data_IF_077752712684
#
_entry.id   IF_077752712684
#
_cell.length_a   1.000
_cell.length_b   1.000
_cell.length_c   1.000
_cell.angle_alpha   90.00
_cell.angle_beta   90.00
_cell.angle_gamma   90.00
#
_symmetry.space_group_name_H-M   'P 1'
#
loop_
_entity.id
_entity.type
_entity.pdbx_description
1 polymer ?
#
# COMPACT_ATOMS: atom_id res chain seq x y z
N UNK A 1 -35.58 2.11 22.51
CA UNK A 1 -34.98 2.83 21.25
C UNK A 1 -34.56 3.85 21.97
N UNK A 2 -34.30 5.23 22.68
CA UNK A 2 -33.50 5.87 23.11
C UNK A 2 -32.17 4.84 23.62
N UNK A 3 -32.31 4.21 24.81
CA UNK A 3 -31.47 3.46 25.50
C UNK A 3 -30.79 2.44 24.70
N UNK A 4 -31.10 2.07 22.94
CA UNK A 4 -30.23 1.28 22.41
C UNK A 4 -29.35 2.43 21.55
N UNK A 5 -29.53 3.72 20.95
CA UNK A 5 -28.63 4.53 20.64
C UNK A 5 -27.69 5.07 21.71
N UNK A 6 -27.77 5.12 22.63
CA UNK A 6 -26.83 5.43 23.97
C UNK A 6 -25.94 4.21 23.69
N UNK A 7 -26.21 3.35 23.89
CA UNK A 7 -25.71 2.12 23.98
C UNK A 7 -24.70 2.19 22.36
N UNK A 8 -25.04 2.47 21.29
CA UNK A 8 -24.47 2.28 20.22
C UNK A 8 -23.58 3.59 20.11
N UNK A 9 -23.87 4.71 20.96
CA UNK A 9 -22.76 5.33 20.84
C UNK A 9 -21.63 5.33 21.59
N UNK A 10 -21.54 4.59 23.12
CA UNK A 10 -20.89 4.12 23.92
C UNK A 10 -20.11 3.17 23.19
N UNK A 11 -20.24 2.39 22.47
CA UNK A 11 -19.73 1.15 21.58
C UNK A 11 -18.69 2.02 20.37
N UNK A 12 -19.23 3.00 19.90
CA UNK A 12 -18.38 3.56 18.81
C UNK A 12 -17.41 4.06 20.07
N UNK A 13 -17.59 4.93 20.87
CA UNK A 13 -16.47 6.01 21.64
C UNK A 13 -15.45 4.74 22.40
N UNK A 14 -16.04 3.77 22.50
CA UNK A 14 -14.74 2.49 23.25
C UNK A 14 -13.87 2.12 21.62
N UNK A 15 -14.77 1.96 20.83
CA UNK A 15 -14.19 1.14 19.75
C UNK A 15 -12.94 2.29 18.82
N UNK A 16 -13.56 3.72 18.89
CA UNK A 16 -12.20 4.80 18.96
C UNK A 16 -11.24 5.02 19.58
N UNK A 17 -11.45 4.69 21.34
CA UNK A 17 -10.50 4.77 21.87
C UNK A 17 -9.50 3.45 21.71
N UNK A 18 -9.84 2.47 21.53
CA UNK A 18 -9.26 1.36 21.21
C UNK A 18 -8.54 1.57 19.67
N UNK A 19 -8.87 1.86 18.80
CA UNK A 19 -8.14 1.84 17.71
C UNK A 19 -6.80 3.31 17.44
N UNK A 20 -7.15 4.37 18.85
CA UNK A 20 -6.18 5.73 19.34
C UNK A 20 -5.01 5.18 19.52
N UNK A 21 -5.64 3.95 20.82
CA UNK A 21 -4.46 3.06 21.10
C UNK A 21 -3.26 2.13 20.34
N UNK A 22 -4.16 1.75 19.11
CA UNK A 22 -3.70 0.26 18.41
C UNK A 22 -2.68 1.59 16.98
N UNK A 23 -3.18 2.38 16.79
CA UNK A 23 -2.36 3.23 16.15
C UNK A 23 -0.65 4.26 16.90
N UNK A 24 -1.26 4.17 18.21
CA UNK A 24 0.15 4.77 19.08
C UNK A 24 1.13 3.75 19.31
N UNK A 25 0.67 2.06 19.49
CA UNK A 25 1.34 1.23 19.66
C UNK A 25 2.33 0.85 18.37
N UNK A 26 1.42 0.73 17.32
CA UNK A 26 2.04 1.12 15.55
C UNK A 26 3.14 2.53 15.82
N UNK A 27 2.44 3.24 15.91
CA UNK A 27 3.76 4.61 15.58
C UNK A 27 4.95 4.25 16.19
N UNK A 28 4.90 3.53 17.91
CA UNK A 28 6.21 3.17 18.60
C UNK A 28 6.86 2.39 18.11
N UNK A 29 6.51 1.08 16.85
CA UNK A 29 6.97 0.51 16.52
C UNK A 29 7.70 0.84 15.04
N UNK A 30 6.94 1.88 14.46
CA UNK A 30 7.54 2.36 12.97
C UNK A 30 8.81 3.51 13.91
N UNK A 31 8.87 4.38 14.50
CA UNK A 31 9.45 4.82 15.40
C UNK A 31 11.17 3.80 15.98
N UNK A 32 10.97 3.03 16.18
CA UNK A 32 11.80 2.02 16.61
C UNK A 32 12.64 1.54 15.26
N UNK A 33 11.81 1.02 14.39
CA UNK A 33 11.82 0.70 12.93
C UNK A 33 13.13 1.55 12.04
N UNK A 34 12.54 2.81 12.60
CA UNK A 34 12.82 4.19 11.83
C UNK A 34 14.46 4.61 12.36
N UNK A 35 14.13 4.33 13.84
CA UNK A 35 15.99 4.58 14.84
C UNK A 35 16.63 3.96 14.10
N UNK A 36 16.72 2.20 14.43
CA UNK A 36 17.21 1.37 14.01
C UNK A 36 18.15 1.28 12.56
N UNK A 37 16.88 1.68 11.44
CA UNK A 37 17.69 2.06 10.14
C UNK A 37 18.70 3.40 9.81
N UNK A 38 17.74 4.25 10.33
CA UNK A 38 18.57 5.56 9.99
C UNK A 38 20.69 5.29 10.70
N UNK A 39 20.39 4.44 12.32
CA UNK A 39 21.36 4.47 12.81
C UNK A 39 22.73 3.14 12.18
N UNK A 40 21.61 2.26 11.63
CA UNK A 40 22.21 1.35 10.27
C UNK A 40 23.25 1.88 8.99
N UNK A 41 21.95 2.90 8.88
CA UNK A 41 22.31 3.68 7.63
C UNK A 41 23.79 4.65 7.54
N UNK A 42 23.67 5.30 9.11
CA UNK A 42 24.96 6.27 9.34
C UNK A 42 26.32 4.95 9.54
N UNK A 43 25.95 4.12 10.25
CA UNK A 43 27.27 2.95 10.36
C UNK A 43 27.69 2.45 8.94
N UNK A 44 26.77 2.30 8.15
CA UNK A 44 26.89 2.64 5.86
C UNK A 44 27.81 3.26 5.68
N UNK A 45 27.32 4.63 6.08
CA UNK A 45 28.00 5.58 5.05
C UNK A 45 29.64 6.10 5.66
N UNK A 46 29.38 5.84 7.12
CA UNK A 46 30.59 5.84 8.02
C UNK A 46 31.88 4.26 6.99
N UNK A 47 31.03 3.48 7.25
CA UNK A 47 32.36 2.51 6.52
C UNK A 47 32.52 2.42 4.90
N UNK A 48 31.77 3.06 4.12
CA UNK A 48 31.52 3.08 2.54
C UNK A 48 32.45 4.34 2.03
N UNK A 49 32.09 5.43 2.89
CA UNK A 49 32.27 6.79 2.81
C UNK A 49 30.81 7.63 2.35
N UNK A 50 31.17 8.47 2.62
CA UNK A 50 29.52 9.81 2.27
C UNK A 50 29.07 9.43 1.17
N UNK A 51 30.25 9.65 0.42
CA UNK A 51 29.61 9.89 -1.34
C UNK A 51 29.20 8.59 -1.79
N UNK A 52 29.24 7.54 -1.02
CA UNK A 52 28.81 5.89 -1.91
C UNK A 52 27.39 6.11 -1.30
N UNK A 53 27.13 6.02 -0.67
CA UNK A 53 25.58 5.93 -0.01
C UNK A 53 25.41 7.17 -0.41
N UNK A 54 24.58 7.89 -1.61
CA UNK A 54 24.08 8.91 -1.95
C UNK A 54 23.15 8.47 -3.63
N UNK A 55 22.24 9.25 -3.65
CA UNK A 55 21.60 9.30 -4.67
C UNK A 55 22.44 9.76 -6.45
N UNK A 56 23.10 9.93 -6.18
CA UNK A 56 23.95 10.13 -7.54
C UNK A 56 24.56 8.37 -8.05
N UNK A 57 24.12 7.58 -6.59
CA UNK A 57 24.57 6.09 -7.38
C UNK A 57 23.44 4.95 -7.71
N UNK A 58 22.10 6.02 -8.07
CA UNK A 58 21.13 5.25 -8.74
C UNK A 58 21.19 5.00 -9.77
N UNK A 59 20.85 3.65 -10.06
CA UNK A 59 20.78 3.04 -11.47
C UNK A 59 20.11 3.75 -11.92
N UNK A 60 20.35 3.95 -13.34
CA UNK A 60 19.45 4.48 -15.02
C UNK A 60 17.76 3.76 -14.37
N UNK A 61 18.13 2.26 -14.25
CA UNK A 61 17.11 1.47 -14.61
C UNK A 61 16.54 1.61 -13.11
N UNK A 62 15.92 2.33 -12.34
CA UNK A 62 15.90 2.03 -10.84
C UNK A 62 14.29 1.52 -10.95
N UNK A 63 13.92 0.30 -10.33
CA UNK A 63 12.75 -0.12 -10.12
C UNK A 63 12.19 -0.25 -8.67
N UNK A 64 10.89 0.41 -8.14
CA UNK A 64 10.47 0.05 -6.83
C UNK A 64 10.64 -1.50 -6.55
N UNK A 65 11.07 -1.56 -5.49
CA UNK A 65 10.77 -3.12 -4.86
C UNK A 65 9.85 -3.23 -4.17
N UNK A 66 9.16 -2.59 -3.74
CA UNK A 66 7.64 -2.02 -2.75
C UNK A 66 7.14 -1.58 -3.52
N UNK A 67 5.30 -1.98 -3.67
CA UNK A 67 4.27 -1.28 -4.33
C UNK A 67 3.20 -0.72 -3.00
N UNK A 68 2.57 -0.20 -3.05
CA UNK A 68 1.62 -0.02 -2.09
C UNK A 68 -0.22 0.07 -2.71
N UNK A 69 -1.05 -0.91 -2.35
CA UNK A 69 -1.82 -0.97 -3.00
C UNK A 69 -2.59 -0.80 -2.06
N UNK A 70 -4.01 -0.75 -2.49
CA UNK A 70 -5.27 -0.02 -1.88
C UNK A 70 -6.36 -0.82 -2.51
N UNK A 71 -6.82 -1.48 -1.41
CA UNK A 71 -8.24 -2.21 -1.31
C UNK A 71 -9.42 -1.67 -0.54
N UNK A 72 -10.70 -1.84 -0.95
CA UNK A 72 -11.54 -1.41 0.06
C UNK A 72 -11.84 -2.69 1.34
N UNK A 73 -12.58 -2.29 2.15
CA UNK A 73 -12.78 -3.28 2.92
C UNK A 73 -13.71 -4.02 2.60
N UNK A 74 -14.04 -5.73 2.64
CA UNK A 74 -15.16 -5.74 2.23
C UNK A 74 -15.90 -6.02 3.31
N UNK A 75 -16.51 -5.43 3.99
CA UNK A 75 -17.83 -5.03 4.94
C UNK A 75 -19.05 -6.30 3.83
N UNK A 76 -19.42 -7.00 4.91
CA UNK A 76 -20.57 -7.68 4.67
C UNK A 76 -22.17 -6.51 5.15
N UNK A 77 -22.76 -6.11 4.24
CA UNK A 77 -24.06 -5.62 4.23
C UNK A 77 -24.67 -4.41 5.24
N UNK A 78 -23.19 -3.91 5.94
CA UNK A 78 -22.76 -2.59 6.33
C UNK A 78 -21.77 -1.72 5.80
N UNK A 79 -23.12 -0.34 5.68
CA UNK A 79 -22.41 0.84 4.89
C UNK A 79 -21.13 1.22 4.94
N UNK A 80 -20.05 0.50 6.26
CA UNK A 80 -18.86 1.18 6.27
C UNK A 80 -17.82 0.18 5.63
N UNK A 81 -17.18 0.82 4.71
CA UNK A 81 -16.03 0.71 3.59
C UNK A 81 -14.82 1.93 4.14
N UNK A 82 -13.87 0.94 4.39
CA UNK A 82 -12.78 1.84 4.52
C UNK A 82 -11.61 1.09 3.92
N UNK A 83 -10.69 1.98 3.29
CA UNK A 83 -9.47 1.66 2.36
C UNK A 83 -8.43 1.03 3.43
N UNK A 84 -8.11 -0.02 3.24
CA UNK A 84 -6.81 -1.18 3.39
C UNK A 84 -5.72 -0.94 2.32
N UNK A 85 -4.96 -0.60 3.16
CA UNK A 85 -3.32 -0.11 2.51
C UNK A 85 -2.20 -1.37 2.73
N UNK A 86 -2.10 -1.83 2.03
CA UNK A 86 -0.91 -3.41 1.93
C UNK A 86 0.17 -2.89 1.37
N UNK A 87 1.37 -3.32 1.70
CA UNK A 87 3.02 -3.26 0.96
C UNK A 87 3.00 -4.35 0.40
N UNK A 88 2.84 -4.59 -0.64
CA UNK A 88 3.43 -5.27 -1.97
C UNK A 88 4.78 -5.45 -2.13
N UNK A 89 5.32 -6.81 -2.48
CA UNK A 89 6.87 -6.84 -3.19
C UNK A 89 6.50 -6.99 -4.68
N UNK A 90 7.69 -6.48 -5.71
CA UNK A 90 7.72 -6.15 -6.84
C UNK A 90 7.51 -7.75 -7.83
N UNK A 91 8.05 -8.60 -6.91
CA UNK A 91 8.32 -10.02 -7.18
C UNK A 91 6.92 -10.69 -7.39
N UNK A 92 6.01 -10.21 -7.00
CA UNK A 92 4.06 -10.34 -7.01
C UNK A 92 3.61 -9.98 -8.21
N UNK A 93 4.04 -8.46 -8.65
CA UNK A 93 3.54 -8.20 -9.66
C UNK A 93 3.69 -8.27 -11.21
N UNK A 94 4.72 -8.78 -11.10
CA UNK A 94 5.23 -9.55 -12.68
C UNK A 94 4.12 -10.87 -12.59
N UNK A 95 3.67 -11.58 -11.55
CA UNK A 95 2.95 -13.04 -11.93
C UNK A 95 1.74 -12.31 -12.23
N UNK A 96 1.22 -11.39 -12.46
CA UNK A 96 0.01 -11.14 -12.69
C UNK A 96 -0.39 -10.41 -14.20
N UNK A 97 0.59 -10.02 -14.67
CA UNK A 97 0.51 -9.16 -15.91
C UNK A 97 0.96 -9.61 -17.28
N UNK A 98 0.85 -11.54 -17.00
CA UNK A 98 1.40 -11.96 -17.82
C UNK A 98 -0.23 -12.29 -19.19
N UNK A 99 -0.54 -11.24 -19.93
CA UNK A 99 -1.36 -11.62 -21.49
C UNK A 99 -0.70 -12.86 -21.67
N UNK A 100 -1.66 -14.04 -22.57
CA UNK A 100 -0.99 -14.58 -23.28
C UNK A 100 -0.73 -14.23 -24.72
N UNK A 101 0.49 -13.85 -24.72
CA UNK A 101 0.59 -14.07 -26.30
C UNK A 101 0.96 -15.36 -27.39
N UNK A 102 0.08 -15.53 -27.95
CA UNK A 102 0.08 -16.48 -28.75
C UNK A 102 0.74 -15.85 -29.83
N UNK A 103 1.79 -16.57 -30.52
CA UNK A 103 2.72 -16.75 -31.68
C UNK A 103 3.39 -18.02 -32.12
N UNK A 104 2.20 -18.76 -32.03
CA UNK A 104 2.38 -19.49 -33.63
C UNK A 104 3.88 -19.61 -34.07
N UNK A 105 4.52 -20.80 -33.62
CA UNK A 105 5.22 -22.03 -34.70
C UNK A 105 5.04 -21.73 -36.10
N UNK A 106 5.94 -21.04 -36.82
CA UNK A 106 5.69 -21.06 -37.94
C UNK A 106 7.02 -21.74 -38.93
N UNK A 107 7.50 -23.01 -38.51
CA UNK A 107 7.91 -23.90 -38.93
C UNK A 107 8.44 -23.40 -40.91
N UNK A 108 9.35 -22.65 -41.02
CA UNK A 108 9.74 -22.61 -42.47
C UNK A 108 10.83 -23.55 -42.78
N UNK A 109 10.46 -24.77 -43.48
CA UNK A 109 11.66 -25.43 -44.35
C UNK A 109 11.52 -24.83 -45.61
N UNK A 110 12.72 -24.98 -46.36
CA UNK A 110 13.36 -24.34 -47.43
C UNK A 110 14.13 -25.61 -48.22
N UNK A 111 13.79 -26.54 -48.94
CA UNK A 111 14.66 -27.24 -49.82
C UNK A 111 15.76 -26.58 -50.67
N UNK A 112 16.83 -27.39 -50.65
CA UNK A 112 18.31 -26.53 -51.60
C UNK A 112 18.21 -26.24 -52.66
N UNK A 113 19.59 -25.75 -53.27
CA UNK A 113 19.90 -26.21 -54.40
C UNK A 113 21.39 -24.85 -54.52
N UNK A 114 22.30 -25.67 -54.74
CA UNK A 114 23.59 -25.02 -54.74
C UNK A 114 24.11 -25.24 -56.32
N UNK A 115 24.67 -25.17 -57.40
CA UNK A 115 25.73 -24.38 -57.40
C UNK A 115 26.41 -23.35 -58.78
N UNK A 116 26.62 -21.69 -58.39
CA UNK A 116 27.70 -21.93 -59.32
C UNK A 116 28.59 -20.66 -58.83
N UNK A 117 29.75 -20.08 -58.97
CA UNK A 117 31.00 -19.56 -58.65
C UNK A 117 31.68 -18.43 -59.91
N UNK A 118 32.04 -17.70 -59.43
CA UNK A 118 33.54 -17.38 -58.68
C UNK A 118 33.32 -15.70 -57.93
N UNK A 119 34.60 -15.35 -57.09
CA UNK A 119 35.29 -14.31 -56.80
C UNK A 119 34.63 -12.76 -56.71
N UNK A 120 35.13 -12.73 -55.19
CA UNK A 120 35.38 -11.66 -54.20
C UNK A 120 35.50 -11.64 -53.24
N UNK A 121 37.27 -11.36 -53.14
CA UNK A 121 37.87 -11.42 -51.33
C UNK A 121 36.97 -10.35 -50.73
N UNK A 122 36.64 -10.53 -49.15
CA UNK A 122 36.11 -9.97 -48.19
C UNK A 122 35.20 -11.07 -46.97
N UNK A 123 35.61 -12.47 -47.11
CA UNK A 123 35.00 -13.35 -45.83
C UNK A 123 35.96 -13.52 -44.70
N UNK A 124 36.97 -12.79 -44.78
CA UNK A 124 37.82 -13.30 -43.16
C UNK A 124 37.64 -12.11 -42.30
N UNK A 125 36.80 -10.93 -41.97
CA UNK A 125 36.51 -9.91 -41.31
C UNK A 125 35.33 -10.31 -40.48
N UNK A 126 34.49 -11.61 -41.48
CA UNK A 126 32.86 -11.50 -40.66
C UNK A 126 32.93 -12.84 -40.19
N UNK A 127 33.83 -13.65 -40.01
CA UNK A 127 34.09 -15.04 -39.55
C UNK A 127 34.26 -15.14 -38.12
N UNK A 128 35.47 -14.01 -37.74
CA UNK A 128 35.81 -13.48 -36.61
C UNK A 128 35.13 -12.72 -35.59
N UNK A 129 33.87 -12.15 -36.19
CA UNK A 129 32.62 -11.50 -35.32
C UNK A 129 31.92 -12.42 -35.28
N UNK A 130 31.80 -13.63 -35.90
CA UNK A 130 30.64 -14.28 -35.30
C UNK A 130 31.51 -16.26 -34.28
N UNK A 131 32.12 -15.89 -33.78
CA UNK A 131 33.23 -16.61 -32.73
C UNK A 131 32.58 -15.72 -31.12
N UNK A 132 32.61 -14.35 -31.32
CA UNK A 132 32.14 -13.91 -30.21
C UNK A 132 30.56 -13.65 -29.94
N UNK A 133 30.32 -15.18 -29.65
CA UNK A 133 28.73 -14.65 -28.97
C UNK A 133 28.10 -14.04 -28.06
N UNK A 134 28.18 -13.01 -28.29
CA UNK A 134 27.70 -11.97 -27.35
C UNK A 134 25.92 -12.19 -27.34
N UNK A 135 25.66 -13.46 -26.71
CA UNK A 135 24.66 -13.48 -25.89
C UNK A 135 23.50 -12.20 -25.67
N UNK A 136 22.72 -11.79 -26.15
CA UNK A 136 21.71 -10.91 -26.04
C UNK A 136 21.70 -10.34 -24.35
N UNK A 137 22.09 -9.41 -24.62
CA UNK A 137 21.80 -9.14 -22.86
C UNK A 137 20.87 -10.15 -22.28
N UNK A 138 20.84 -10.36 -20.90
CA UNK A 138 19.38 -10.73 -20.04
C UNK A 138 19.35 -9.79 -19.60
N UNK A 139 17.54 -9.72 -20.79
CA UNK A 139 16.90 -9.03 -19.50
C UNK A 139 17.19 -9.08 -18.04
N UNK A 140 17.53 -7.87 -17.30
CA UNK A 140 18.20 -7.92 -16.10
C UNK A 140 17.00 -7.71 -14.88
N UNK A 141 17.39 -9.16 -14.86
CA UNK A 141 16.46 -9.61 -13.52
C UNK A 141 16.79 -8.92 -12.50
N UNK A 142 15.63 -8.30 -11.96
CA UNK A 142 15.85 -7.30 -10.59
C UNK A 142 17.29 -7.19 -9.71
N UNK A 143 18.22 -6.57 -10.60
CA UNK A 143 19.65 -6.18 -9.75
C UNK A 143 18.98 -5.86 -8.63
N UNK A 144 19.41 -6.65 -7.28
CA UNK A 144 19.75 -6.24 -6.24
C UNK A 144 20.55 -4.84 -5.95
N UNK A 145 19.37 -3.82 -5.05
CA UNK A 145 19.18 -1.76 -5.70
C UNK A 145 20.34 -1.73 -4.84
N UNK A 146 21.22 -2.57 -3.34
CA UNK A 146 22.26 -2.43 -2.27
C UNK A 146 23.09 -2.32 -3.62
N UNK A 147 23.58 -3.33 -4.68
CA UNK A 147 24.45 -3.29 -5.63
C UNK A 147 24.93 -1.60 -6.45
N UNK A 148 24.12 -0.78 -6.23
CA UNK A 148 24.28 0.15 -6.76
C UNK A 148 25.54 0.96 -5.52
N UNK A 149 25.38 0.93 -4.52
CA UNK A 149 26.05 1.48 -3.71
C UNK A 149 27.29 0.94 -3.40
N UNK A 150 27.54 -0.65 -3.48
CA UNK A 150 28.64 -1.71 -3.73
C UNK A 150 28.70 -2.94 -3.88
N UNK A 151 29.77 -3.40 -4.61
CA UNK A 151 29.65 -4.78 -5.42
C UNK A 151 29.42 -5.66 -3.92
N UNK A 152 29.55 -5.56 -2.64
CA UNK A 152 29.53 -6.04 -1.99
C UNK A 152 28.91 -5.25 -0.06
N UNK A 153 27.58 -5.10 -0.63
CA UNK A 153 27.16 -4.41 0.59
C UNK A 153 27.45 -4.42 2.03
N UNK A 154 28.23 -3.80 2.81
CA UNK A 154 27.77 -4.24 4.36
C UNK A 154 26.65 -4.44 4.78
N UNK A 155 27.02 -4.95 6.08
CA UNK A 155 25.80 -5.66 6.74
C UNK A 155 25.27 -4.80 7.49
N UNK A 156 25.44 -3.50 7.57
CA UNK A 156 24.91 -2.50 8.25
C UNK A 156 23.72 -1.73 7.24
N UNK A 157 24.29 -2.11 6.15
CA UNK A 157 23.53 -1.63 4.42
C UNK A 157 22.23 -2.13 4.54
N UNK A 158 22.44 -3.59 4.86
CA UNK A 158 21.20 -4.69 4.46
C UNK A 158 20.44 -4.56 5.66
N UNK A 159 20.88 -4.61 6.97
CA UNK A 159 20.36 -3.80 8.03
C UNK A 159 19.07 -2.45 8.04
N UNK A 160 19.64 -1.18 7.10
CA UNK A 160 18.92 -0.43 7.32
C UNK A 160 17.94 -0.61 6.44
N UNK A 161 18.37 -1.32 5.12
CA UNK A 161 17.14 -1.81 3.96
C UNK A 161 15.90 -2.31 4.78
N UNK A 162 16.19 -3.42 5.51
CA UNK A 162 15.60 -4.32 6.11
C UNK A 162 14.58 -3.72 7.12
N UNK A 163 15.10 -2.42 8.08
CA UNK A 163 14.63 -1.62 8.85
C UNK A 163 13.46 -0.58 8.30
N UNK A 164 14.26 -0.42 6.88
CA UNK A 164 13.30 0.95 6.15
C UNK A 164 12.03 0.12 5.85
N UNK A 165 12.61 -1.09 5.13
CA UNK A 165 11.33 -1.70 4.80
C UNK A 165 9.83 -2.43 5.47
N UNK A 166 10.73 -2.53 6.74
CA UNK A 166 9.62 -2.87 7.76
C UNK A 166 8.68 -1.86 8.65
N UNK A 167 9.38 -0.85 8.42
CA UNK A 167 8.64 1.05 8.81
C UNK A 167 7.74 1.17 7.44
N UNK A 168 8.36 0.84 6.33
CA UNK A 168 7.13 0.93 5.33
C UNK A 168 5.98 0.24 5.76
N UNK A 169 6.02 -1.22 5.50
CA UNK A 169 4.53 -2.18 6.66
C UNK A 169 4.09 -1.35 7.41
N UNK A 170 4.66 -1.33 8.55
CA UNK A 170 4.06 -0.25 9.60
C UNK A 170 3.25 0.55 9.18
N UNK A 171 3.54 1.57 8.45
CA UNK A 171 3.28 2.45 7.71
C UNK A 171 2.32 2.72 6.81
N UNK A 172 2.01 1.42 6.61
CA UNK A 172 0.67 1.22 5.37
C UNK A 172 -0.32 0.58 6.65
N UNK A 173 0.16 -0.07 7.54
CA UNK A 173 -1.10 -0.61 8.44
C UNK A 173 -1.53 0.72 9.14
N UNK A 174 -0.52 2.03 9.88
CA UNK A 174 -0.95 3.06 10.76
C UNK A 174 -2.06 3.48 9.79
N UNK A 175 -1.66 3.73 8.28
CA UNK A 175 -2.42 4.50 7.52
C UNK A 175 -4.10 3.85 7.05
N UNK A 176 -4.18 1.79 7.46
CA UNK A 176 -4.95 1.35 7.46
C UNK A 176 -6.33 1.76 8.71
N UNK A 177 -5.50 1.56 9.86
CA UNK A 177 -5.95 1.75 11.19
C UNK A 177 -6.53 3.35 11.45
N UNK A 178 -5.72 5.08 10.39
CA UNK A 178 -6.24 5.96 10.30
C UNK A 178 -7.44 5.90 9.62
N UNK A 179 -7.28 5.25 8.62
CA UNK A 179 -8.92 5.23 7.38
C UNK A 179 -10.09 4.71 8.32
N UNK A 180 -9.85 3.65 9.26
CA UNK A 180 -11.00 2.96 9.95
C UNK A 180 -11.23 4.04 11.17
N UNK A 181 -10.50 4.78 11.68
CA UNK A 181 -10.46 5.81 12.60
C UNK A 181 -11.68 6.61 11.96
N UNK A 182 -11.19 7.26 10.91
CA UNK A 182 -11.68 8.61 10.59
C UNK A 182 -13.06 7.92 9.81
N UNK A 183 -13.83 6.60 9.20
CA UNK A 183 -14.61 6.02 9.18
C UNK A 183 -15.47 5.82 10.44
N UNK A 184 -15.20 5.38 11.50
CA UNK A 184 -15.77 5.31 12.91
C UNK A 184 -16.14 6.85 13.44
N UNK A 185 -15.40 7.94 12.94
CA UNK A 185 -15.33 8.87 13.82
C UNK A 185 -16.56 9.51 12.79
N UNK A 186 -16.72 9.65 11.57
CA UNK A 186 -18.32 9.84 10.62
C UNK A 186 -19.03 9.42 11.46
N UNK A 187 -19.00 8.06 11.42
CA UNK A 187 -20.43 7.24 11.93
C UNK A 187 -20.86 7.63 13.38
N UNK A 188 -19.78 7.93 14.73
CA UNK A 188 -19.97 8.28 15.50
C UNK A 188 -20.45 9.40 15.59
N UNK A 189 -20.14 10.88 15.25
CA UNK A 189 -20.57 12.19 14.66
C UNK A 189 -22.25 11.95 14.18
N UNK A 190 -22.27 10.90 13.40
CA UNK A 190 -23.79 11.07 12.27
C UNK A 190 -24.88 10.02 13.59
N UNK A 191 -24.15 9.40 14.26
CA UNK A 191 -25.34 8.25 15.50
C UNK A 191 -25.46 9.79 16.33
N UNK A 192 -24.47 10.73 16.87
CA UNK A 192 -25.06 11.59 17.91
C UNK A 192 -25.64 12.76 17.28
N UNK A 193 -25.87 13.30 15.99
CA UNK A 193 -26.75 13.99 15.39
C UNK A 193 -28.29 13.49 15.39
N UNK A 194 -28.11 12.06 15.27
CA UNK A 194 -29.79 11.71 14.99
C UNK A 194 -30.24 11.24 16.49
N UNK A 195 -29.34 10.99 17.23
CA UNK A 195 -29.92 11.34 18.35
C UNK A 195 -30.27 12.25 19.59
N UNK A 196 -29.68 13.59 19.23
CA UNK A 196 -30.16 14.59 19.44
C UNK A 196 -31.12 15.08 18.75
N UNK A 197 -31.25 14.65 17.33
CA UNK A 197 -32.82 15.07 17.00
C UNK A 197 -34.33 14.31 17.25
N UNK A 198 -33.75 13.16 17.85
CA UNK A 198 -34.63 12.63 18.26
C UNK A 198 -35.17 12.66 20.15
N UNK A 199 -34.23 12.95 20.64
CA UNK A 199 -34.48 13.98 21.29
C UNK A 199 -35.45 15.35 21.56
N UNK A 200 -35.22 16.19 20.44
CA UNK A 200 -35.78 17.25 20.54
C UNK A 200 -37.98 17.16 20.14
N UNK A 201 -37.32 16.00 19.01
CA UNK A 201 -39.19 15.67 18.73
C UNK A 201 -39.55 14.96 19.97
N UNK A 202 -38.56 14.22 21.07
CA UNK A 202 -39.32 13.92 22.07
C UNK A 202 -39.92 15.04 23.28
N UNK A 203 -38.98 15.91 23.04
CA UNK A 203 -39.64 17.14 23.96
C UNK A 203 -40.44 18.10 23.10
N UNK A 204 -40.32 18.27 21.84
CA UNK A 204 -41.83 18.99 21.62
C UNK A 204 -43.22 18.49 21.20
N UNK A 205 -43.20 17.14 21.38
CA UNK A 205 -44.25 16.59 21.54
C UNK A 205 -44.88 16.31 22.99
N UNK A 206 -44.07 16.41 24.05
CA UNK A 206 -44.66 16.60 25.75
C UNK A 206 -45.09 17.80 25.70
N UNK A 207 -45.43 18.70 25.11
CA UNK A 207 -45.38 20.14 25.34
C UNK A 207 -46.91 20.59 24.39
N UNK A 208 -47.05 19.87 23.44
CA UNK A 208 -48.66 19.89 22.96
C UNK A 208 -49.79 19.21 23.61
N UNK A 209 -49.67 17.88 24.04
CA UNK A 209 -50.55 17.55 24.82
C UNK A 209 -51.06 17.90 26.45
N UNK A 210 -50.05 18.65 27.18
CA UNK A 210 -50.39 19.78 28.45
C UNK A 210 -51.36 20.83 28.26
N UNK A 211 -51.76 20.84 26.65
CA UNK A 211 -52.39 22.23 26.28
C UNK A 211 -53.80 22.20 26.05
N UNK A 212 -54.71 20.29 26.23
CA UNK A 212 -55.41 20.60 26.21
C UNK A 212 -56.88 19.80 27.25
N UNK A 213 -56.51 20.40 28.51
CA UNK A 213 -57.58 20.51 28.96
C UNK A 213 -59.17 21.41 29.09
N UNK A 214 -59.83 20.85 28.67
CA UNK A 214 -61.16 21.08 28.30
C UNK A 214 -61.83 21.99 29.74
N UNK A 215 -62.30 23.27 29.92
CA UNK A 215 -62.84 23.96 30.36
C UNK A 215 -64.02 23.34 30.53
N UNK A 216 -64.95 22.05 30.97
CA UNK A 216 -66.16 22.04 31.53
C UNK A 216 -66.47 23.22 32.37
N UNK A 217 -66.97 24.37 32.63
CA UNK A 217 -67.64 24.68 33.60
C UNK A 217 -69.31 24.95 32.97
N UNK A 218 -69.72 23.51 34.24
CA UNK A 218 -71.22 23.07 34.18
C UNK A 218 -71.57 24.41 34.76
N UNK A 219 -72.97 24.42 33.98
CA UNK A 219 -74.27 25.70 34.21
C UNK A 219 -75.07 24.71 35.09
N UNK A 220 -75.54 25.31 36.49
CA UNK A 220 -76.53 24.89 37.09
C UNK A 220 -76.45 25.81 38.29
N UNK A 221 -77.35 27.07 39.09
CA UNK A 221 -78.96 27.08 38.57
C UNK A 221 -79.06 28.73 38.87
#
# INVERSE_FOLDING_TARGET
MAADKERELDFLCLTLLELVAEIHEKKQEQEKCLQDGFLCLAKARYALGVDRVSKLHYAAEMTPNLFVDCSKSDGDHTEEKWDILKCVNSKFYESQSQEPTDSTELRRRRRGSEPDSPEDDDKELDALLQEMNVKEKPKVSSTDPLRWFAVLAPQSLRQAQTAFTKAAHVSCEICTLRNKLDATKKRYADARRTHEAALIESSSKTTEDNTAEPQKTESTD
#
